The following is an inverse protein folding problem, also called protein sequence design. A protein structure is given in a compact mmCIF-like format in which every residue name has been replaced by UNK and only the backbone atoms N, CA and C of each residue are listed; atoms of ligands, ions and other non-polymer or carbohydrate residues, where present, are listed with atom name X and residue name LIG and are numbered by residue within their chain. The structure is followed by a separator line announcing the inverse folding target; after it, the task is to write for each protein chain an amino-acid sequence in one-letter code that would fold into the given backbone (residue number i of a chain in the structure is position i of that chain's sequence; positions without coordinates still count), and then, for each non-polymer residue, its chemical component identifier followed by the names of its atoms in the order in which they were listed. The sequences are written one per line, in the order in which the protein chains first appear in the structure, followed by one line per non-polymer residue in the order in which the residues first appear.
data_IF_034260203198
#
_entry.id   IF_034260203198
#
_cell.length_a   1.000
_cell.length_b   1.000
_cell.length_c   1.000
_cell.angle_alpha   90.00
_cell.angle_beta   90.00
_cell.angle_gamma   90.00
#
_symmetry.space_group_name_H-M   'P 1'
#
loop_
_entity.id
_entity.type
_entity.pdbx_description
1 polymer ?
#
# COMPACT_ATOMS: atom_id res chain seq x y z
N UNK A 1 -12.13 -8.12 26.84
CA UNK A 1 -12.68 -8.10 25.37
C UNK A 1 -11.52 -7.59 24.66
N UNK A 2 -11.18 -8.84 23.62
CA UNK A 2 -10.50 -8.67 22.81
C UNK A 2 -10.34 -7.40 21.63
N UNK A 3 -9.27 -7.06 21.63
CA UNK A 3 -8.78 -5.55 20.51
C UNK A 3 -8.54 -7.04 19.28
N UNK A 4 -9.59 -6.77 18.54
CA UNK A 4 -9.69 -7.00 17.26
C UNK A 4 -8.30 -6.41 16.25
N UNK A 5 -7.11 -6.56 16.37
CA UNK A 5 -5.93 -6.00 15.41
C UNK A 5 -6.65 -6.44 13.71
N UNK A 6 -7.21 -5.44 13.22
CA UNK A 6 -7.68 -5.84 11.78
C UNK A 6 -6.12 -5.80 11.33
N UNK A 7 -6.09 -7.06 10.75
CA UNK A 7 -5.11 -7.12 10.00
C UNK A 7 -4.68 -6.43 8.57
N UNK A 8 -4.27 -5.38 8.41
CA UNK A 8 -4.60 -4.40 7.17
C UNK A 8 -4.18 -5.02 5.73
N UNK A 9 -3.63 -6.10 5.78
CA UNK A 9 -2.80 -6.62 4.30
C UNK A 9 -4.18 -8.09 4.28
N UNK A 10 -4.87 -8.38 5.14
CA UNK A 10 -5.84 -9.00 4.40
C UNK A 10 -7.16 -8.39 3.66
N UNK A 11 -6.83 -7.06 3.51
CA UNK A 11 -8.03 -6.28 2.73
C UNK A 11 -7.37 -5.60 1.52
N UNK A 12 -7.13 -6.13 -0.04
CA UNK A 12 -6.10 -5.59 -0.93
C UNK A 12 -7.56 -5.83 -2.17
N UNK A 13 -7.74 -4.85 -2.90
CA UNK A 13 -8.25 -5.70 -4.37
C UNK A 13 -8.16 -6.06 -5.32
N UNK A 14 -7.61 -7.56 -4.95
CA UNK A 14 -7.24 -8.16 -6.08
C UNK A 14 -7.66 -8.38 -7.60
N UNK A 15 -7.97 -8.19 -8.44
CA UNK A 15 -8.95 -8.03 -10.04
C UNK A 15 -8.72 -9.48 -10.47
N UNK A 16 -7.44 -10.28 -10.41
CA UNK A 16 -7.48 -11.59 -10.91
C UNK A 16 -6.11 -12.05 -9.92
N UNK A 17 -6.20 -13.94 -10.22
CA UNK A 17 -5.78 -14.72 -9.44
C UNK A 17 -4.53 -15.32 -9.75
N UNK A 18 -3.68 -15.03 -9.07
CA UNK A 18 -2.97 -16.70 -8.32
C UNK A 18 -3.56 -16.90 -7.13
N UNK A 19 -4.55 -18.23 -7.22
CA UNK A 19 -5.19 -18.71 -6.04
C UNK A 19 -6.17 -17.69 -5.18
N UNK A 20 -7.78 -18.77 -4.98
CA UNK A 20 -8.17 -18.45 -3.91
C UNK A 20 -7.50 -19.19 -3.06
N UNK A 21 -7.02 -18.51 -1.61
CA UNK A 21 -5.75 -19.15 -1.11
C UNK A 21 -5.36 -18.54 0.51
N UNK A 22 -5.10 -18.58 0.91
CA UNK A 22 -4.66 -18.24 2.34
C UNK A 22 -3.08 -16.77 2.60
N UNK A 23 -3.01 -16.68 1.03
CA UNK A 23 -2.17 -15.36 0.89
C UNK A 23 -2.32 -14.38 0.35
N UNK A 24 -3.53 -14.91 -0.49
CA UNK A 24 -4.33 -13.16 -1.01
C UNK A 24 -5.46 -13.03 -0.33
N UNK A 25 -6.32 -11.79 -0.86
CA UNK A 25 -7.47 -11.41 -0.24
C UNK A 25 -8.23 -10.69 -0.97
N UNK A 26 -9.89 -10.75 -0.90
CA UNK A 26 -10.22 -10.03 -2.48
C UNK A 26 -11.11 -8.73 -1.46
N UNK A 27 -11.80 -7.69 -2.07
CA UNK A 27 -12.67 -6.72 -2.00
C UNK A 27 -12.15 -5.66 -0.90
N UNK A 28 -10.73 -5.46 -0.77
CA UNK A 28 -10.01 -4.38 -0.26
C UNK A 28 -9.60 -3.14 -1.10
N UNK A 29 -8.95 -2.19 -0.38
CA UNK A 29 -8.75 -0.92 -1.11
C UNK A 29 -7.75 -0.51 -1.87
N UNK A 30 -6.85 -1.40 -1.53
CA UNK A 30 -5.46 -1.29 -2.44
C UNK A 30 -5.78 -2.53 -3.56
N UNK A 31 -5.33 -1.74 -5.02
CA UNK A 31 -5.62 -2.88 -5.88
C UNK A 31 -4.39 -3.22 -6.23
N UNK A 32 -4.03 -4.71 -6.62
CA UNK A 32 -3.39 -5.60 -7.34
C UNK A 32 -3.17 -6.87 -8.83
N UNK A 33 -3.19 -6.24 -9.28
CA UNK A 33 -3.31 -6.82 -11.08
C UNK A 33 -2.12 -7.54 -11.55
N UNK A 34 -2.27 -8.52 -12.39
CA UNK A 34 -1.37 -8.93 -13.58
C UNK A 34 -2.06 -8.01 -14.52
N UNK A 35 -0.37 -7.83 -15.77
CA UNK A 35 -1.36 -6.55 -17.15
C UNK A 35 -2.52 -7.44 -17.43
N UNK A 36 -3.52 -6.76 -18.33
CA UNK A 36 -3.98 -7.07 -18.96
C UNK A 36 -4.16 -7.53 -20.38
N UNK A 37 -2.88 -6.71 -20.88
CA UNK A 37 -2.15 -6.93 -21.87
C UNK A 37 -0.68 -7.73 -21.84
N UNK A 38 -0.57 -9.10 -21.76
CA UNK A 38 0.87 -9.84 -21.44
C UNK A 38 1.33 -9.40 -23.07
N UNK A 39 2.36 -9.09 -23.23
CA UNK A 39 3.38 -9.45 -23.86
C UNK A 39 3.53 -10.90 -24.61
N UNK A 40 3.38 -10.74 -25.90
CA UNK A 40 3.58 -12.39 -26.16
C UNK A 40 5.08 -12.64 -25.60
N UNK A 41 6.25 -11.99 -25.47
CA UNK A 41 7.13 -12.29 -25.23
C UNK A 41 7.55 -12.93 -23.61
N UNK A 42 6.55 -12.70 -22.69
CA UNK A 42 6.40 -12.88 -21.39
C UNK A 42 5.30 -14.49 -21.65
N UNK A 43 4.94 -14.49 -21.87
CA UNK A 43 4.70 -16.58 -22.81
C UNK A 43 5.41 -16.95 -22.86
N UNK A 44 6.22 -16.90 -24.59
CA UNK A 44 7.58 -17.39 -24.50
C UNK A 44 8.59 -17.80 -23.85
N UNK A 45 8.64 -16.90 -22.93
CA UNK A 45 9.64 -16.72 -22.33
C UNK A 45 9.15 -17.64 -20.85
N UNK A 46 7.98 -17.56 -20.41
CA UNK A 46 7.30 -18.83 -19.11
C UNK A 46 7.42 -20.49 -19.90
N UNK A 47 7.23 -20.70 -21.26
CA UNK A 47 7.07 -21.41 -21.87
C UNK A 47 9.11 -21.94 -21.88
N UNK A 48 9.90 -21.10 -22.60
CA UNK A 48 11.26 -21.47 -22.51
C UNK A 48 11.96 -22.14 -21.02
N UNK A 49 11.17 -21.29 -20.04
CA UNK A 49 11.75 -21.89 -18.69
C UNK A 49 10.87 -23.42 -18.08
N UNK A 50 9.97 -23.76 -18.71
CA UNK A 50 9.52 -24.54 -18.44
C UNK A 50 10.10 -25.96 -19.18
N UNK A 51 10.83 -25.39 -20.36
CA UNK A 51 11.54 -26.81 -21.23
C UNK A 51 12.74 -26.61 -20.96
N UNK A 52 13.72 -25.51 -19.78
CA UNK A 52 14.50 -26.00 -19.20
C UNK A 52 14.34 -26.31 -17.46
N UNK A 53 12.95 -27.29 -17.29
CA UNK A 53 12.40 -27.59 -16.17
C UNK A 53 12.28 -27.01 -15.00
N UNK A 54 12.04 -25.65 -14.75
CA UNK A 54 11.61 -24.85 -13.86
C UNK A 54 10.11 -24.82 -13.89
N UNK A 55 9.31 -24.40 -12.58
CA UNK A 55 7.90 -24.23 -12.59
C UNK A 55 8.02 -23.11 -13.19
N UNK A 56 6.50 -22.50 -14.14
CA UNK A 56 5.95 -21.15 -14.60
C UNK A 56 4.65 -21.35 -14.70
N UNK A 57 3.56 -20.62 -15.04
CA UNK A 57 4.19 -19.82 -13.67
C UNK A 57 3.46 -20.26 -12.50
N UNK A 58 4.34 -19.59 -11.75
CA UNK A 58 4.06 -19.93 -9.70
C UNK A 58 3.41 -18.60 -9.24
N UNK A 59 2.65 -18.78 -8.20
CA UNK A 59 2.61 -17.40 -7.45
C UNK A 59 3.56 -17.24 -6.21
N UNK A 60 4.42 -16.32 -7.23
CA UNK A 60 5.80 -16.41 -6.39
C UNK A 60 5.42 -15.18 -4.96
N UNK A 61 4.04 -14.59 -4.70
CA UNK A 61 3.57 -14.12 -3.85
C UNK A 61 2.70 -14.88 -3.09
N UNK A 62 2.56 -16.45 -2.99
CA UNK A 62 2.17 -17.50 -2.50
C UNK A 62 3.44 -17.97 -1.24
N UNK A 63 2.78 -19.69 -1.35
CA UNK A 63 3.41 -20.43 -0.16
C UNK A 63 4.70 -20.43 -1.20
N UNK A 64 4.88 -20.46 -2.17
CA UNK A 64 6.29 -21.09 -3.00
C UNK A 64 6.45 -19.96 -3.81
N UNK A 65 7.49 -19.01 -3.22
CA UNK A 65 8.51 -18.07 -3.70
C UNK A 65 9.31 -18.73 -4.68
N UNK A 66 10.00 -19.93 -5.52
CA UNK A 66 10.62 -19.75 -6.06
C UNK A 66 10.42 -20.74 -7.49
N UNK A 67 10.24 -19.77 -8.65
CA UNK A 67 9.83 -20.17 -9.96
C UNK A 67 9.76 -18.78 -10.58
N UNK A 68 9.21 -19.17 -11.77
CA UNK A 68 9.06 -17.62 -12.55
C UNK A 68 7.46 -17.23 -12.61
N UNK A 69 7.18 -16.51 -12.87
CA UNK A 69 5.73 -15.92 -12.79
C UNK A 69 5.97 -14.73 -14.03
N UNK A 70 3.83 -14.24 -14.34
CA UNK A 70 3.97 -12.80 -14.40
C UNK A 70 3.65 -11.92 -13.70
N UNK A 71 4.80 -10.40 -13.98
CA UNK A 71 4.63 -9.79 -12.60
C UNK A 71 3.48 -9.00 -12.59
N UNK A 72 2.85 -9.02 -10.74
CA UNK A 72 1.66 -8.36 -10.11
C UNK A 72 2.22 -7.09 -10.08
N UNK A 73 1.57 -6.35 -9.95
CA UNK A 73 1.10 -4.46 -10.21
C UNK A 73 0.70 -4.04 -9.28
N UNK A 74 1.11 -2.87 -8.20
CA UNK A 74 -0.17 -1.98 -7.76
C UNK A 74 -1.17 -0.95 -8.56
N UNK A 75 -1.73 -2.42 -9.32
CA UNK A 75 -2.60 -1.47 -10.06
C UNK A 75 -4.09 -1.97 -9.94
N UNK A 76 -5.10 -1.27 -10.91
CA UNK A 76 -6.39 -1.65 -10.28
C UNK A 76 -7.08 -0.94 -11.90
N UNK A 77 -8.14 -1.68 -12.68
CA UNK A 77 -8.62 -1.24 -14.00
C UNK A 77 -7.28 -0.37 -14.54
N UNK A 78 -6.39 -1.19 -14.84
CA UNK A 78 -5.14 -0.64 -16.04
C UNK A 78 -4.27 0.71 -15.38
N UNK A 79 -4.63 1.21 -14.22
CA UNK A 79 -4.18 2.58 -13.70
C UNK A 79 -3.46 2.32 -12.50
N UNK A 80 -2.47 3.12 -11.78
CA UNK A 80 -2.14 3.06 -10.63
C UNK A 80 -2.77 2.72 -9.22
N UNK A 81 -2.63 2.29 -8.61
CA UNK A 81 -3.38 2.19 -7.11
C UNK A 81 -2.65 2.86 -6.19
N UNK A 82 -2.10 3.55 -6.00
CA UNK A 82 -1.39 4.61 -4.66
C UNK A 82 -1.91 4.41 -3.26
N UNK A 83 -1.62 4.40 -2.65
CA UNK A 83 -1.49 4.19 -1.09
C UNK A 83 -2.43 5.33 -1.34
N UNK A 84 -2.39 6.55 -1.52
CA UNK A 84 -3.30 8.08 -1.60
C UNK A 84 -5.00 7.45 -2.42
N UNK A 85 -4.41 7.12 -3.42
CA UNK A 85 -5.60 6.75 -4.37
C UNK A 85 -6.44 5.57 -3.58
N UNK A 86 -6.02 4.72 -2.72
CA UNK A 86 -6.68 3.30 -2.34
C UNK A 86 -7.41 3.90 -0.74
N UNK A 87 -6.58 4.49 -0.03
CA UNK A 87 -6.95 4.68 1.01
C UNK A 87 -6.73 6.26 1.60
N UNK A 88 -6.83 7.18 1.19
CA UNK A 88 -7.17 9.11 1.42
C UNK A 88 -8.72 9.02 0.83
N UNK A 89 -8.37 8.67 -1.10
CA UNK A 89 -9.24 9.52 -1.52
C UNK A 89 -10.85 8.55 -1.24
N UNK A 90 -10.95 7.86 -0.72
CA UNK A 90 -12.28 7.57 -0.25
C UNK A 90 -13.32 8.01 1.16
N UNK A 91 -11.78 8.43 1.60
CA UNK A 91 -11.95 8.86 3.31
C UNK A 91 -12.01 10.65 3.61
N UNK A 92 -11.71 10.90 2.04
CA UNK A 92 -10.85 12.62 2.06
C UNK A 92 -12.29 13.36 2.79
N UNK A 93 -13.38 12.75 2.71
CA UNK A 93 -14.72 13.73 3.05
C UNK A 93 -14.96 13.73 4.69
N UNK A 94 -14.28 12.42 5.09
CA UNK A 94 -14.49 12.66 6.65
C UNK A 94 -13.63 13.71 7.24
N UNK A 95 -15.11 14.37 8.46
CA UNK A 95 -14.75 15.51 9.27
C UNK A 95 -13.83 15.71 10.00
N UNK A 96 -13.31 14.19 10.69
CA UNK A 96 -12.11 13.63 10.97
C UNK A 96 -10.73 13.11 10.89
N UNK A 97 -11.19 13.71 9.43
CA UNK A 97 -9.77 13.35 8.64
C UNK A 97 -8.91 14.77 7.58
N UNK A 98 -7.97 15.21 8.39
CA UNK A 98 -7.55 16.37 7.59
C UNK A 98 -6.61 16.02 7.01
N UNK A 99 -6.47 16.90 5.45
CA UNK A 99 -4.99 16.47 4.46
C UNK A 99 -4.09 17.56 4.49
N UNK A 100 -3.00 17.95 4.94
CA UNK A 100 -1.62 19.58 4.54
C UNK A 100 -1.14 18.58 2.83
N UNK A 101 -1.45 18.93 1.82
CA UNK A 101 -0.95 18.97 1.05
C UNK A 101 0.57 19.96 1.05
N UNK A 102 1.65 19.41 0.49
CA UNK A 102 3.15 20.84 0.17
C UNK A 102 3.62 21.27 1.76
N UNK A 103 3.60 19.94 2.59
CA UNK A 103 3.35 20.26 4.24
C UNK A 103 4.88 19.39 4.73
N UNK A 104 5.94 19.59 5.15
CA UNK A 104 7.28 19.19 5.41
C UNK A 104 7.50 19.40 6.68
N UNK A 105 7.54 18.29 7.22
CA UNK A 105 7.50 18.09 8.59
C UNK A 105 8.69 17.98 9.20
N UNK A 106 9.10 19.13 10.10
CA UNK A 106 10.34 19.84 10.28
C UNK A 106 11.11 19.01 11.65
N UNK A 107 10.12 19.05 12.97
CA UNK A 107 10.11 18.92 14.04
C UNK A 107 9.20 18.37 14.66
N UNK A 108 9.39 17.65 15.70
CA UNK A 108 8.49 17.26 16.55
C UNK A 108 8.13 17.65 18.30
N UNK A 109 6.96 18.61 18.52
CA UNK A 109 7.05 19.65 19.53
C UNK A 109 6.91 18.27 20.56
N UNK A 110 8.06 18.00 21.92
CA UNK A 110 7.79 17.67 22.65
C UNK A 110 7.84 18.29 24.41
N UNK A 111 7.12 17.57 24.97
CA UNK A 111 7.12 18.48 26.26
C UNK A 111 8.34 18.07 27.07
N UNK A 112 9.32 19.22 27.70
CA UNK A 112 10.71 18.96 28.38
C UNK A 112 10.63 18.08 29.74
N UNK A 113 9.60 18.23 30.36
CA UNK A 113 9.50 17.22 31.89
C UNK A 113 8.89 15.87 31.35
N UNK A 114 7.94 15.57 30.84
CA UNK A 114 6.92 14.73 30.45
C UNK A 114 7.66 13.56 29.20
N UNK A 115 8.41 14.38 28.44
CA UNK A 115 8.93 13.89 27.32
C UNK A 115 7.97 13.46 26.41
N UNK A 116 6.33 13.56 26.27
CA UNK A 116 5.26 13.33 25.22
C UNK A 116 5.89 14.57 24.18
N UNK A 117 4.79 13.57 23.35
CA UNK A 117 5.07 14.71 21.63
C UNK A 117 3.46 15.19 21.91
N UNK A 118 3.48 16.66 21.96
CA UNK A 118 2.75 17.53 21.67
C UNK A 118 1.88 17.94 20.52
N UNK A 119 2.98 17.81 19.67
CA UNK A 119 2.43 18.19 18.34
C UNK A 119 3.81 18.19 17.17
N UNK A 120 3.55 18.68 15.88
CA UNK A 120 4.46 19.13 14.92
C UNK A 120 4.54 20.17 14.52
N UNK A 121 5.60 20.38 13.91
CA UNK A 121 6.03 21.73 13.13
C UNK A 121 6.19 21.37 11.95
N UNK A 122 5.41 21.47 10.94
CA UNK A 122 5.70 21.64 9.64
C UNK A 122 6.29 23.08 8.90
N UNK A 123 6.35 23.11 7.70
CA UNK A 123 6.85 24.13 6.51
C UNK A 123 5.89 23.54 5.70
N UNK A 124 4.62 24.62 4.96
CA UNK A 124 3.76 24.44 4.09
C UNK A 124 4.01 25.97 3.52
N UNK A 125 4.16 25.62 2.09
CA UNK A 125 4.27 26.55 1.20
C UNK A 125 4.94 27.87 1.64
N UNK A 126 6.21 27.40 2.38
CA UNK A 126 7.47 28.28 2.64
C UNK A 126 7.11 28.83 4.18
N UNK A 127 6.04 28.80 4.61
CA UNK A 127 5.78 29.08 6.18
C UNK A 127 5.69 28.19 7.16
N UNK A 128 6.22 28.49 7.60
CA UNK A 128 6.12 27.72 9.29
C UNK A 128 4.58 27.30 10.28
N UNK A 129 4.43 26.58 10.21
CA UNK A 129 2.85 26.21 11.00
C UNK A 129 2.76 25.00 12.06
N UNK A 130 2.39 25.33 13.47
CA UNK A 130 2.55 24.24 14.38
C UNK A 130 1.45 23.92 14.60
N UNK A 131 1.06 22.39 14.46
CA UNK A 131 -0.49 21.89 15.48
C UNK A 131 -0.21 21.08 16.10
N UNK A 132 -0.88 21.16 17.25
CA UNK A 132 -0.60 20.68 18.57
C UNK A 132 -1.86 19.33 18.04
N UNK A 133 -1.58 18.26 19.14
CA UNK A 133 -2.68 17.16 18.73
C UNK A 133 -3.57 16.46 19.78
N UNK A 134 -4.25 16.20 20.21
CA UNK A 134 -4.69 15.65 21.74
C UNK A 134 -4.80 14.27 21.13
N UNK A 135 -3.99 13.12 20.01
CA UNK A 135 -3.97 11.67 20.42
C UNK A 135 -3.04 11.58 19.69
N UNK A 136 -2.77 10.00 18.99
CA UNK A 136 -1.52 9.47 18.67
C UNK A 136 -1.47 10.35 17.07
N UNK A 137 -0.49 11.11 16.53
CA UNK A 137 -0.19 10.98 14.66
C UNK A 137 0.53 10.26 14.08
N UNK A 138 -0.17 10.35 13.42
CA UNK A 138 0.85 9.05 12.44
C UNK A 138 1.11 10.53 10.73
N UNK A 139 1.98 10.78 10.59
CA UNK A 139 2.72 11.54 9.67
C UNK A 139 3.82 10.12 8.45
N UNK A 140 3.09 10.39 7.58
CA UNK A 140 3.84 9.59 6.17
C UNK A 140 4.69 10.21 6.22
N UNK A 141 6.08 10.48 5.95
CA UNK A 141 7.27 10.62 5.37
C UNK A 141 7.04 10.24 3.78
N UNK A 142 7.33 11.38 2.98
CA UNK A 142 7.90 10.42 1.39
C UNK A 142 8.67 10.23 1.48
#
# INVERSE_FOLDING_TARGET
MASKRRNMFQKNKTQETTENGRFHSRGGLLGVSTTDQPSPLSDAFLEAVREVGYPAPVDVNGENQNGFTRYQATTADGIRSSTAKAFLTPAKNRTNLHLALRSTVTRVVIDPATKKALGVEFTRDGQKVIIHFFYYLYVQMM
#
